data_IF_502511300603
#
_entry.id   IF_502511300603
#
_cell.length_a   1.000
_cell.length_b   1.000
_cell.length_c   1.000
_cell.angle_alpha   90.00
_cell.angle_beta   90.00
_cell.angle_gamma   90.00
#
_symmetry.space_group_name_H-M   'P 1'
#
loop_
_entity.id
_entity.type
_entity.pdbx_description
1 polymer ?
#
# COMPACT_ATOMS: atom_id res chain seq x y z
N UNK A 1 -17.80 7.03 3.48
CA UNK A 1 -17.96 6.95 2.00
C UNK A 1 -19.87 6.84 2.06
N UNK A 2 -21.08 7.66 0.82
CA UNK A 2 -22.04 7.01 1.17
C UNK A 2 -22.47 5.98 1.07
N UNK A 3 -21.53 4.95 0.43
CA UNK A 3 -22.48 3.99 -0.16
C UNK A 3 -22.79 2.59 0.75
N UNK A 4 -23.81 1.88 0.39
CA UNK A 4 -23.94 0.21 1.73
C UNK A 4 -24.35 -0.44 0.74
N UNK A 5 -23.83 -1.26 0.35
CA UNK A 5 -24.03 -2.77 -0.28
C UNK A 5 -24.54 -2.24 -1.54
N UNK A 6 -23.70 -1.78 -2.10
CA UNK A 6 -24.01 -1.72 -3.37
C UNK A 6 -23.03 -1.91 -4.58
N UNK A 7 -21.65 -2.68 -4.09
CA UNK A 7 -20.47 -3.44 -5.30
C UNK A 7 -20.59 -4.66 -5.27
N UNK A 8 -20.14 -5.75 -5.75
CA UNK A 8 -19.69 -6.61 -5.72
C UNK A 8 -18.26 -6.89 -5.85
N UNK A 9 -17.69 -6.01 -6.39
CA UNK A 9 -15.84 -5.72 -6.08
C UNK A 9 -15.67 -4.35 -6.52
N UNK A 10 -14.86 -3.49 -5.25
CA UNK A 10 -14.45 -2.99 -5.02
C UNK A 10 -12.68 -3.13 -5.53
N UNK A 11 -11.96 -1.94 -6.25
CA UNK A 11 -10.47 -2.35 -6.51
C UNK A 11 -10.07 -0.82 -5.74
N UNK A 12 -9.13 -0.72 -4.82
CA UNK A 12 -8.36 0.40 -4.56
C UNK A 12 -6.88 0.50 -4.84
N UNK A 13 -6.09 1.83 -5.56
CA UNK A 13 -4.71 1.10 -5.34
C UNK A 13 -3.68 2.73 -5.55
N UNK A 14 -3.09 3.01 -4.53
CA UNK A 14 -2.52 4.23 -4.33
C UNK A 14 -3.20 5.45 -3.23
N UNK A 15 -3.76 4.89 -2.41
CA UNK A 15 -4.60 6.02 -1.37
C UNK A 15 -3.48 5.49 -0.50
N UNK A 16 -3.99 4.62 0.57
CA UNK A 16 -3.25 3.74 1.78
C UNK A 16 -2.10 4.09 2.24
N UNK A 17 -1.03 4.16 0.54
CA UNK A 17 0.38 4.47 0.83
C UNK A 17 0.79 5.53 1.03
N UNK A 18 -0.05 6.57 0.97
CA UNK A 18 0.23 8.13 1.66
C UNK A 18 -0.25 8.47 3.15
N UNK A 19 -0.98 7.44 3.92
CA UNK A 19 -1.34 8.29 5.04
C UNK A 19 -0.15 7.07 5.63
N UNK A 20 0.12 7.52 7.11
CA UNK A 20 1.09 6.60 7.75
C UNK A 20 0.25 6.10 8.90
N UNK A 21 -0.61 6.85 9.36
CA UNK A 21 -1.75 6.27 10.01
C UNK A 21 -2.64 5.25 10.01
N UNK A 22 -2.26 4.03 11.34
CA UNK A 22 -2.72 2.71 10.47
C UNK A 22 -4.17 2.85 11.19
N UNK A 23 -4.95 3.57 11.62
CA UNK A 23 -6.59 3.92 12.23
C UNK A 23 -7.14 4.17 11.39
N UNK A 24 -6.49 5.34 10.65
CA UNK A 24 -7.45 6.10 9.42
C UNK A 24 -7.08 5.37 7.98
N UNK A 25 -6.17 4.21 7.64
CA UNK A 25 -5.96 3.11 6.31
C UNK A 25 -6.88 2.43 6.89
N UNK A 26 -7.51 1.75 8.46
CA UNK A 26 -8.61 0.99 8.56
C UNK A 26 -9.97 1.22 8.32
N UNK A 27 -9.97 2.21 9.10
CA UNK A 27 -11.16 3.04 8.86
C UNK A 27 -11.67 3.60 7.13
N UNK A 28 -10.88 3.42 6.47
CA UNK A 28 -10.94 3.48 4.74
C UNK A 28 -11.37 2.50 4.59
N UNK A 29 -10.78 0.68 5.18
CA UNK A 29 -10.98 -0.13 4.59
C UNK A 29 -12.62 -0.81 5.35
N UNK A 30 -12.62 -0.20 6.47
CA UNK A 30 -14.12 -0.51 7.13
C UNK A 30 -15.21 0.44 6.28
N UNK A 31 -14.81 1.49 5.59
CA UNK A 31 -15.89 1.97 4.19
C UNK A 31 -15.52 1.52 3.03
N UNK A 32 -14.73 0.77 2.50
CA UNK A 32 -14.57 -0.65 1.46
C UNK A 32 -15.58 -1.60 2.04
N UNK A 33 -15.50 -1.75 3.13
CA UNK A 33 -16.47 -3.53 3.49
C UNK A 33 -17.96 -2.48 3.48
N UNK A 34 -18.62 -1.57 3.94
CA UNK A 34 -19.45 -1.09 4.48
C UNK A 34 -20.16 -1.02 2.90
N UNK A 35 -19.30 -0.30 2.13
CA UNK A 35 -20.39 -0.07 0.47
C UNK A 35 -20.31 -1.81 -0.11
N UNK A 36 -19.24 -2.20 0.12
CA UNK A 36 -19.51 -4.32 -0.55
C UNK A 36 -20.73 -5.27 -0.12
N UNK A 37 -21.23 -5.45 -1.37
CA UNK A 37 -22.57 -6.18 -0.55
C UNK A 37 -22.06 -8.17 0.05
N UNK A 38 -22.80 -8.07 0.67
CA UNK A 38 -22.64 -9.87 1.07
C UNK A 38 -22.07 -10.46 -0.03
N UNK A 39 -20.43 -11.29 0.39
CA UNK A 39 -20.05 -11.99 -0.79
C UNK A 39 -19.01 -11.05 -1.46
N UNK A 40 -19.00 -9.51 -1.55
CA UNK A 40 -18.19 -8.62 -2.19
C UNK A 40 -16.79 -9.20 -2.37
N UNK A 41 -16.08 -8.67 -2.78
CA UNK A 41 -14.77 -8.83 -2.95
C UNK A 41 -13.52 -7.68 -3.28
N UNK A 42 -13.34 -7.09 -2.31
CA UNK A 42 -12.04 -5.65 -2.33
C UNK A 42 -11.16 -6.86 -2.59
N UNK A 43 -9.94 -5.99 -3.90
CA UNK A 43 -8.70 -6.25 -4.79
C UNK A 43 -8.07 -4.77 -4.19
N UNK A 44 -7.04 -5.02 -3.28
CA UNK A 44 -6.30 -3.83 -2.90
C UNK A 44 -4.94 -4.07 -3.10
N UNK A 45 -3.70 -3.12 -2.70
CA UNK A 45 -2.28 -3.39 -2.69
C UNK A 45 -1.51 -2.83 -1.59
N UNK A 46 -0.50 -3.03 -1.27
CA UNK A 46 0.32 -1.90 -0.47
C UNK A 46 2.04 -2.35 -1.22
N UNK A 47 2.89 -1.24 -0.45
CA UNK A 47 4.16 -1.41 -0.84
C UNK A 47 4.96 -2.04 0.49
N UNK A 48 5.70 -2.75 0.19
CA UNK A 48 6.44 -3.24 1.71
C UNK A 48 7.66 -3.03 1.82
N UNK A 49 7.92 -2.63 3.27
CA UNK A 49 9.13 -2.14 3.73
C UNK A 49 10.40 -3.21 3.12
N UNK A 50 11.52 -1.95 2.93
CA UNK A 50 12.96 -2.63 2.64
C UNK A 50 13.59 -3.35 3.71
N UNK A 51 14.57 -4.09 3.10
CA UNK A 51 15.55 -4.55 4.31
C UNK A 51 16.45 -3.86 5.43
N UNK A 52 16.57 -2.53 4.95
CA UNK A 52 17.20 -1.34 5.45
C UNK A 52 16.64 -1.03 6.94
N UNK A 53 15.09 -0.94 6.80
CA UNK A 53 14.01 -0.28 7.75
C UNK A 53 13.45 -1.54 8.05
N UNK A 54 13.52 -2.54 7.81
CA UNK A 54 12.63 -3.83 8.65
C UNK A 54 13.80 -5.08 8.33
N UNK A 55 13.80 -5.79 9.54
CA UNK A 55 14.75 -6.85 9.80
C UNK A 55 14.06 -8.00 8.85
N UNK A 56 12.74 -8.21 9.33
CA UNK A 56 11.67 -9.08 8.52
C UNK A 56 10.72 -8.39 7.43
N UNK A 57 11.89 -7.64 6.28
CA UNK A 57 11.25 -7.11 5.29
C UNK A 57 10.77 -8.28 3.96
N UNK A 58 9.52 -8.39 3.45
CA UNK A 58 9.07 -9.17 2.65
C UNK A 58 10.01 -9.27 1.16
N UNK A 59 11.29 -8.44 1.14
CA UNK A 59 11.67 -8.10 -0.34
C UNK A 59 12.74 -9.60 -0.31
N UNK A 60 12.13 -9.95 -1.34
CA UNK A 60 13.47 -10.90 -1.91
C UNK A 60 14.83 -9.80 -2.74
N UNK A 61 15.71 -10.09 -2.18
CA UNK A 61 16.74 -9.49 -2.55
C UNK A 61 17.75 -10.11 -3.56
N UNK A 62 17.57 -11.50 -3.83
CA UNK A 62 17.92 -12.42 -4.72
C UNK A 62 17.48 -12.35 -6.49
N UNK A 63 16.15 -11.24 -6.41
CA UNK A 63 15.41 -10.97 -7.45
C UNK A 63 15.33 -9.45 -8.15
N UNK A 64 16.24 -8.99 -7.25
CA UNK A 64 16.25 -7.32 -7.36
C UNK A 64 18.06 -6.95 -8.01
N UNK A 65 18.15 -6.34 -8.63
CA UNK A 65 18.73 -5.40 -9.56
C UNK A 65 19.47 -4.88 -8.21
N UNK A 66 20.89 -5.13 -8.03
CA UNK A 66 20.72 -3.88 -6.73
C UNK A 66 21.61 -2.48 -7.31
N UNK A 67 21.79 -1.98 -8.74
CA UNK A 67 22.40 -0.89 -9.52
C UNK A 67 20.55 -0.31 -9.69
N UNK A 68 19.97 -1.12 -10.23
CA UNK A 68 18.75 -0.47 -10.55
C UNK A 68 17.93 0.08 -9.16
N UNK A 69 17.52 -0.58 -8.16
CA UNK A 69 17.04 -0.19 -6.69
C UNK A 69 17.87 1.19 -6.38
N UNK A 70 19.41 1.30 -6.60
CA UNK A 70 20.06 2.10 -5.79
C UNK A 70 19.59 3.03 -7.01
N UNK A 71 19.70 3.32 -8.29
CA UNK A 71 19.15 4.88 -8.94
C UNK A 71 18.04 4.76 -8.74
N UNK A 72 16.59 3.75 -8.00
CA UNK A 72 15.52 4.23 -7.96
C UNK A 72 15.34 4.83 -6.75
N UNK A 73 15.86 4.56 -5.51
CA UNK A 73 16.02 5.36 -4.48
C UNK A 73 16.63 6.57 -4.51
N UNK A 74 17.60 6.86 -5.47
CA UNK A 74 18.11 8.35 -5.62
C UNK A 74 16.77 8.59 -6.24
N UNK A 75 16.45 8.54 -7.52
CA UNK A 75 15.38 9.24 -7.88
C UNK A 75 14.24 9.51 -7.66
N UNK A 76 13.76 8.81 -6.50
CA UNK A 76 12.21 8.93 -6.04
C UNK A 76 12.41 9.47 -4.26
N UNK A 77 13.64 9.16 -3.62
CA UNK A 77 13.88 10.22 -2.35
C UNK A 77 14.87 11.05 -2.32
N UNK A 78 15.72 11.33 -3.07
CA UNK A 78 16.74 12.56 -3.20
C UNK A 78 16.68 13.38 -4.14
N UNK A 79 15.86 13.19 -4.90
CA UNK A 79 15.50 14.23 -6.10
C UNK A 79 14.04 14.66 -6.09
N UNK A 80 13.13 13.30 -6.01
CA UNK A 80 11.30 14.21 -6.13
C UNK A 80 10.80 13.84 -4.81
N UNK A 81 11.33 13.57 -3.73
CA UNK A 81 10.83 13.60 -2.55
C UNK A 81 9.59 12.56 -2.27
N UNK A 82 9.23 11.67 -2.75
CA UNK A 82 7.96 10.93 -2.95
C UNK A 82 7.07 10.96 -1.63
N UNK A 83 5.84 11.14 -1.53
CA UNK A 83 5.21 10.81 -0.36
C UNK A 83 4.40 9.33 -0.01
N UNK A 84 4.87 8.84 -1.25
CA UNK A 84 4.18 7.02 -0.66
C UNK A 84 4.81 6.25 -0.34
N UNK A 85 5.27 7.07 0.98
CA UNK A 85 5.96 6.37 2.05
C UNK A 85 5.25 5.66 3.12
N UNK A 86 3.66 5.12 3.25
CA UNK A 86 3.36 4.63 4.42
C UNK A 86 3.58 2.79 4.12
N UNK A 87 4.77 2.22 4.18
CA UNK A 87 4.98 0.90 3.99
C UNK A 87 4.25 -0.29 5.19
N UNK A 88 3.81 -1.11 4.29
CA UNK A 88 2.79 -1.84 5.29
C UNK A 88 3.95 -3.48 5.40
N UNK A 89 2.98 -4.80 5.71
CA UNK A 89 3.71 -6.18 5.56
C UNK A 89 1.71 -6.48 5.52
N UNK A 90 1.96 -7.87 5.13
CA UNK A 90 1.02 -8.83 5.09
C UNK A 90 0.97 -9.26 6.40
#
# INVERSE_FOLDING_TARGET
MPFENEFTLLTCHGLHIYEPDDEKVTELYKQFFKALMPGGILVTSFTTKSPDVDPNSEWDMSQINSEDLLLSKIIFFDILDVKFTAFRSS
#
